data_IF_708852602737
#
_entry.id   IF_708852602737
#
_cell.length_a   1.000
_cell.length_b   1.000
_cell.length_c   1.000
_cell.angle_alpha   90.00
_cell.angle_beta   90.00
_cell.angle_gamma   90.00
#
_symmetry.space_group_name_H-M   'P 1'
#
loop_
_entity.id
_entity.type
_entity.pdbx_description
1 polymer ?
#
# COMPACT_ATOMS: atom_id res chain seq x y z
N UNK A 1 7.72 -13.29 -12.36
CA UNK A 1 6.92 -11.88 -11.35
C UNK A 1 5.77 -11.97 -12.62
N UNK A 2 4.94 -11.77 -12.21
CA UNK A 2 3.55 -11.46 -12.63
C UNK A 2 3.53 -10.06 -12.19
N UNK A 3 3.43 -9.51 -13.62
CA UNK A 3 2.84 -7.44 -13.49
C UNK A 3 1.83 -7.35 -14.12
N UNK A 4 0.39 -6.78 -13.47
CA UNK A 4 -0.45 -6.57 -14.06
C UNK A 4 -0.71 -5.05 -13.27
N UNK A 5 -1.32 -4.33 -14.57
CA UNK A 5 -1.90 -2.61 -14.50
C UNK A 5 -3.37 -2.99 -15.07
N UNK A 6 -4.15 -2.09 -13.71
CA UNK A 6 -5.19 -2.13 -13.31
C UNK A 6 -6.06 -0.51 -13.99
N UNK A 7 -6.99 -0.59 -13.95
CA UNK A 7 -7.02 0.99 -14.71
C UNK A 7 -8.51 0.94 -13.58
N UNK A 8 -8.50 2.80 -12.95
CA UNK A 8 -9.45 3.13 -11.88
C UNK A 8 -8.98 3.60 -10.81
N UNK A 9 -9.44 4.06 -9.60
CA UNK A 9 -8.66 4.80 -8.71
C UNK A 9 -8.08 3.83 -7.72
N UNK A 10 -7.15 3.75 -7.54
CA UNK A 10 -5.92 2.80 -6.98
C UNK A 10 -6.49 2.75 -6.05
N UNK A 11 -7.15 3.67 -4.65
CA UNK A 11 -7.70 3.12 -3.41
C UNK A 11 -8.83 1.67 -3.79
N UNK A 12 -9.83 2.30 -4.54
CA UNK A 12 -10.88 1.29 -5.01
C UNK A 12 -10.66 -0.53 -5.53
N UNK A 13 -9.37 -0.31 -6.61
CA UNK A 13 -8.81 -1.30 -7.13
C UNK A 13 -7.81 -1.99 -6.45
N UNK A 14 -7.34 -1.93 -5.02
CA UNK A 14 -6.18 -2.27 -4.18
C UNK A 14 -7.48 -2.76 -2.88
N UNK A 15 -8.45 -2.17 -2.50
CA UNK A 15 -9.21 -2.85 -1.60
C UNK A 15 -9.94 -3.72 -1.97
N UNK A 16 -10.40 -4.08 -3.12
CA UNK A 16 -10.92 -4.99 -3.58
C UNK A 16 -10.41 -5.79 -4.23
N UNK A 17 -9.39 -6.01 -4.37
CA UNK A 17 -7.72 -7.50 -4.43
C UNK A 17 -7.27 -7.84 -3.04
N UNK A 18 -7.51 -6.88 -1.85
CA UNK A 18 -7.20 -7.32 -0.11
C UNK A 18 -8.29 -8.19 0.42
N UNK A 19 -9.70 -8.54 -0.73
CA UNK A 19 -10.53 -9.78 -0.58
C UNK A 19 -10.15 -10.78 -0.59
N UNK A 20 -9.20 -10.81 -1.64
CA UNK A 20 -8.59 -12.19 -2.20
C UNK A 20 -7.35 -12.40 -1.67
N UNK A 21 -6.74 -11.65 -1.10
CA UNK A 21 -5.27 -11.77 -0.64
C UNK A 21 -4.52 -12.10 0.24
N UNK A 22 -3.61 -12.24 1.15
CA UNK A 22 -2.85 -12.78 2.13
C UNK A 22 -1.40 -12.45 2.04
N UNK A 23 -0.40 -11.27 2.85
CA UNK A 23 -0.80 -10.15 2.63
C UNK A 23 -1.07 -9.18 1.26
N UNK A 24 -1.68 -7.54 1.38
CA UNK A 24 -1.21 -6.74 0.84
C UNK A 24 0.02 -6.29 1.12
N UNK A 25 0.99 -5.73 0.28
CA UNK A 25 2.12 -4.76 0.84
C UNK A 25 1.67 -3.98 -0.24
N UNK A 26 2.47 -2.57 0.95
CA UNK A 26 2.47 -0.97 -0.09
C UNK A 26 3.51 -0.46 0.27
N UNK A 27 4.29 0.00 -0.70
CA UNK A 27 5.47 1.14 -0.35
C UNK A 27 5.37 2.47 0.37
N UNK A 28 6.05 3.28 1.24
CA UNK A 28 6.67 3.84 1.45
C UNK A 28 7.53 4.46 1.42
N UNK A 29 7.79 6.10 1.54
CA UNK A 29 8.89 6.56 1.83
C UNK A 29 9.60 7.24 3.37
N UNK A 30 10.72 6.38 3.42
CA UNK A 30 11.70 7.10 4.32
C UNK A 30 11.85 8.64 4.17
N UNK A 31 11.71 10.24 5.32
CA UNK A 31 12.37 10.94 5.34
C UNK A 31 13.17 11.40 5.95
N UNK A 32 14.11 11.61 5.45
CA UNK A 32 15.69 11.88 6.04
C UNK A 32 15.47 13.39 7.33
N UNK A 33 15.34 12.80 8.59
CA UNK A 33 15.22 13.84 9.51
C UNK A 33 13.82 13.95 10.03
N UNK A 34 12.86 12.86 10.15
CA UNK A 34 11.74 12.64 10.75
C UNK A 34 11.51 11.33 11.25
N UNK A 35 11.09 11.50 12.78
CA UNK A 35 10.63 9.99 12.97
C UNK A 35 9.67 9.10 12.37
N UNK A 36 9.57 8.44 11.37
CA UNK A 36 8.96 6.97 10.66
C UNK A 36 8.50 6.64 9.38
N UNK A 37 7.52 6.58 8.90
CA UNK A 37 7.13 6.58 7.31
C UNK A 37 6.26 7.54 6.94
N UNK A 38 6.50 7.83 6.02
CA UNK A 38 5.80 8.74 4.85
C UNK A 38 4.85 8.30 4.27
N UNK A 39 3.42 8.22 4.94
CA UNK A 39 2.54 7.53 3.84
C UNK A 39 2.01 8.28 3.09
N UNK A 40 1.91 7.94 1.45
CA UNK A 40 1.35 8.45 0.82
C UNK A 40 -0.65 8.28 0.82
N UNK A 41 -1.61 9.00 -0.10
CA UNK A 41 -3.02 8.77 0.05
C UNK A 41 -3.68 7.58 0.38
N UNK A 42 -3.10 6.70 -0.79
CA UNK A 42 -3.34 5.45 -1.15
C UNK A 42 -2.84 4.47 -0.27
N UNK A 43 -1.47 4.27 0.26
CA UNK A 43 -1.08 3.63 1.16
C UNK A 43 -1.80 3.83 2.38
N UNK A 44 -1.92 4.89 3.09
CA UNK A 44 -2.69 5.72 4.30
C UNK A 44 -4.21 5.22 4.37
N UNK A 45 -4.90 5.56 3.07
CA UNK A 45 -6.51 4.94 2.96
C UNK A 45 -6.66 3.40 2.66
N UNK A 46 -5.12 2.36 2.28
CA UNK A 46 -5.65 1.07 2.30
C UNK A 46 -5.30 0.18 3.51
N UNK A 47 -4.08 1.02 4.16
CA UNK A 47 -3.72 0.75 5.38
C UNK A 47 -5.08 0.70 6.52
N UNK A 48 -5.83 1.59 6.95
CA UNK A 48 -7.05 1.44 7.41
C UNK A 48 -8.29 0.94 7.11
N UNK A 49 -8.22 0.68 5.88
CA UNK A 49 -9.75 0.33 5.28
C UNK A 49 -9.55 -1.30 4.71
N UNK A 50 -8.41 -1.83 4.14
CA UNK A 50 -8.00 -3.00 3.63
C UNK A 50 -8.79 -4.35 4.33
N UNK A 51 -9.26 -5.56 3.87
CA UNK A 51 -9.67 -6.40 4.35
C UNK A 51 -8.89 -7.70 4.58
N UNK A 52 -7.64 -7.41 4.54
CA UNK A 52 -6.58 -8.00 5.10
C UNK A 52 -5.75 -7.21 5.37
N UNK A 53 -4.21 -8.18 5.87
CA UNK A 53 -3.01 -7.98 6.93
C UNK A 53 -2.69 -6.45 5.54
N UNK A 54 -2.11 -5.45 6.07
CA UNK A 54 -1.34 -4.77 5.00
C UNK A 54 0.39 -4.49 5.38
N UNK A 55 1.21 -4.85 4.96
CA UNK A 55 2.27 -5.03 5.28
C UNK A 55 3.31 -3.45 4.18
N UNK A 56 3.41 -2.32 5.01
CA UNK A 56 4.12 -1.06 4.90
C UNK A 56 5.97 -1.38 4.76
N UNK A 57 6.00 -1.15 3.40
CA UNK A 57 7.52 -1.51 3.16
C UNK A 57 8.50 -0.60 2.88
N UNK A 58 9.58 0.22 3.71
CA UNK A 58 10.11 1.50 3.24
C UNK A 58 10.85 0.90 2.42
N UNK A 59 10.86 1.96 0.83
CA UNK A 59 11.41 2.27 -0.12
C UNK A 59 13.41 2.33 0.47
N UNK A 60 13.96 1.74 -0.11
CA UNK A 60 15.44 2.02 -0.47
C UNK A 60 15.61 3.01 -1.01
N UNK A 61 16.13 4.30 -0.40
CA UNK A 61 16.91 5.28 -0.76
C UNK A 61 17.99 5.05 -1.16
#
# INVERSE_FOLDING_TARGET
MHARTLEGPTREVLLAASHAADPLAVGARRNPGHFGLRLGRVAHGVLHHAACAVAVVPERT
#
